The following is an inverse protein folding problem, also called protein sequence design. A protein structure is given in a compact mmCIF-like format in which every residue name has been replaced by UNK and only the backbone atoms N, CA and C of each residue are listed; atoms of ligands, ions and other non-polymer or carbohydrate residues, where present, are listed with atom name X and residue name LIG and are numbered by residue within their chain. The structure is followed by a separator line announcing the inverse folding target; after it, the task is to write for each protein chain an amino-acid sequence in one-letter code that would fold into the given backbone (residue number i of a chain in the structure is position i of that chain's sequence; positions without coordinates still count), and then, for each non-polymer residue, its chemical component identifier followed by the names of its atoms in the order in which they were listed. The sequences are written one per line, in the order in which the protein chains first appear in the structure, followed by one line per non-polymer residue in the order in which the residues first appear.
data_IF_689456714002
#
_entry.id   IF_689456714002
#
_cell.length_a   1.000
_cell.length_b   1.000
_cell.length_c   1.000
_cell.angle_alpha   90.00
_cell.angle_beta   90.00
_cell.angle_gamma   90.00
#
_symmetry.space_group_name_H-M   'P 1'
#
loop_
_entity.id
_entity.type
_entity.pdbx_description
1 polymer ?
#
# COMPACT_ATOMS: atom_id res chain seq x y z
N UNK A 1 24.57 41.26 20.71
CA UNK A 1 23.42 41.30 20.35
C UNK A 1 23.23 40.22 20.83
N UNK A 2 22.08 40.19 22.55
CA UNK A 2 21.22 40.81 22.78
C UNK A 2 20.02 40.37 21.37
N UNK A 3 19.17 39.52 22.08
CA UNK A 3 18.20 39.74 23.36
C UNK A 3 17.38 38.29 22.76
N UNK A 4 16.80 37.47 24.00
CA UNK A 4 15.25 36.57 24.18
C UNK A 4 13.94 37.42 23.45
N UNK A 5 13.25 36.95 22.57
CA UNK A 5 11.89 37.02 22.34
C UNK A 5 11.34 36.16 22.39
N UNK A 6 10.91 35.07 23.27
CA UNK A 6 10.17 34.07 23.29
C UNK A 6 8.53 34.83 23.23
N UNK A 7 8.35 34.45 21.74
CA UNK A 7 6.74 34.71 22.04
C UNK A 7 5.66 33.42 22.58
N UNK A 8 5.34 33.96 23.39
CA UNK A 8 4.26 33.00 24.04
C UNK A 8 2.75 33.10 23.57
N UNK A 9 2.17 32.20 22.66
CA UNK A 9 0.63 32.07 22.46
C UNK A 9 -0.22 31.54 23.51
N UNK A 10 -0.48 32.42 24.58
CA UNK A 10 -1.29 31.59 25.40
C UNK A 10 -2.91 31.12 24.67
N UNK A 11 -3.33 30.76 23.48
CA UNK A 11 -4.50 30.60 22.92
C UNK A 11 -4.33 29.22 22.38
N UNK A 12 -3.29 27.99 22.28
CA UNK A 12 -3.12 26.94 22.79
C UNK A 12 -4.48 25.81 23.14
N UNK A 13 -6.09 26.03 22.74
CA UNK A 13 -6.79 24.95 23.69
C UNK A 13 -6.28 23.23 23.80
N UNK A 14 -6.00 23.29 24.61
CA UNK A 14 -5.24 21.85 25.24
C UNK A 14 -7.23 21.19 25.25
N UNK A 15 -7.43 20.19 23.95
CA UNK A 15 -8.26 19.20 23.98
C UNK A 15 -7.92 17.87 24.53
N UNK A 16 -7.26 18.50 25.70
CA UNK A 16 -7.06 16.63 26.31
C UNK A 16 -8.46 15.54 26.74
N UNK A 17 -8.57 14.48 25.83
CA UNK A 17 -9.43 13.45 26.30
C UNK A 17 -9.79 13.43 27.33
N UNK A 18 -11.14 13.38 27.62
CA UNK A 18 -12.30 12.56 28.43
C UNK A 18 -12.19 11.40 28.43
N UNK A 19 -11.96 10.22 28.75
CA UNK A 19 -12.25 8.64 29.00
C UNK A 19 -13.26 8.39 29.56
N UNK A 20 -14.26 7.89 29.79
CA UNK A 20 -15.58 7.24 30.06
C UNK A 20 -15.19 5.90 30.49
N UNK A 21 -14.55 5.88 31.47
CA UNK A 21 -15.01 4.58 32.31
C UNK A 21 -15.94 3.97 33.39
N UNK A 22 -16.57 3.08 33.01
CA UNK A 22 -17.87 2.63 34.00
C UNK A 22 -17.72 1.17 33.78
N UNK A 23 -17.44 0.63 34.83
CA UNK A 23 -18.31 -0.56 35.49
C UNK A 23 -18.92 -1.30 35.44
N UNK A 24 -18.79 -2.53 35.29
CA UNK A 24 -19.95 -3.85 36.00
C UNK A 24 -20.99 -3.48 36.99
N UNK A 25 -21.91 -3.99 36.33
CA UNK A 25 -22.69 -4.23 37.67
C UNK A 25 -24.07 -4.82 37.81
N UNK A 26 -24.23 -6.08 37.78
CA UNK A 26 -25.07 -7.00 38.52
C UNK A 26 -26.85 -7.23 38.54
N UNK A 27 -27.44 -8.16 37.65
CA UNK A 27 -28.96 -8.12 37.79
C UNK A 27 -29.49 -8.32 39.16
N UNK A 28 -30.95 -7.55 39.44
CA UNK A 28 -31.52 -8.80 40.32
C UNK A 28 -32.89 -9.30 39.69
N UNK A 29 -33.47 -10.79 39.74
CA UNK A 29 -33.61 -11.72 39.82
C UNK A 29 -35.43 -11.14 40.72
N UNK A 30 -36.41 -11.60 39.58
CA UNK A 30 -37.66 -11.97 40.23
C UNK A 30 -38.91 -11.43 39.59
N UNK A 31 -40.39 -12.04 39.18
CA UNK A 31 -40.95 -12.14 38.55
C UNK A 31 -42.30 -11.25 39.01
N UNK A 32 -43.49 -11.03 38.65
CA UNK A 32 -44.43 -11.84 38.77
C UNK A 32 -45.13 -11.70 37.46
N UNK A 33 -46.46 -12.84 37.22
CA UNK A 33 -47.23 -13.02 36.13
C UNK A 33 -48.28 -12.03 36.23
N UNK A 34 -48.46 -11.90 35.25
CA UNK A 34 -49.91 -11.71 34.91
C UNK A 34 -50.22 -11.77 33.23
N UNK A 35 -51.02 -12.92 33.27
CA UNK A 35 -52.05 -13.97 32.30
C UNK A 35 -52.79 -12.47 31.37
N UNK A 36 -52.62 -12.53 29.85
CA UNK A 36 -53.99 -12.93 29.05
C UNK A 36 -53.78 -12.44 27.60
N UNK A 37 -53.63 -13.32 27.10
CA UNK A 37 -53.85 -13.84 25.79
C UNK A 37 -54.44 -12.55 24.45
N UNK A 38 -54.00 -11.85 23.53
CA UNK A 38 -54.69 -11.97 22.32
C UNK A 38 -53.70 -11.93 20.98
N UNK A 39 -53.06 -12.55 20.16
CA UNK A 39 -53.33 -12.69 18.95
C UNK A 39 -54.06 -11.95 18.10
N UNK A 40 -53.45 -11.83 16.51
CA UNK A 40 -52.20 -11.38 15.81
C UNK A 40 -52.99 -9.79 15.15
N UNK A 41 -52.19 -9.15 14.44
CA UNK A 41 -51.92 -8.24 13.70
C UNK A 41 -51.56 -7.00 13.51
N UNK A 42 -51.04 -6.32 12.87
CA UNK A 42 -50.84 -5.01 11.98
C UNK A 42 -50.76 -3.88 13.18
N UNK A 43 -49.38 -3.73 13.97
CA UNK A 43 -48.92 -2.65 13.74
C UNK A 43 -47.53 -1.93 13.26
N UNK A 44 -47.21 -2.72 11.92
CA UNK A 44 -46.79 -2.21 11.19
C UNK A 44 -47.45 -0.29 10.73
N UNK A 45 -47.48 0.61 11.80
CA UNK A 45 -47.18 1.89 11.95
C UNK A 45 -46.03 1.92 11.03
N UNK A 46 -45.74 1.94 10.10
CA UNK A 46 -45.35 2.53 8.88
C UNK A 46 -44.45 3.88 9.60
N UNK A 47 -43.22 4.22 9.87
CA UNK A 47 -42.81 5.01 10.54
C UNK A 47 -42.48 6.13 9.06
N UNK A 48 -44.02 6.71 8.78
CA UNK A 48 -44.30 7.51 8.13
C UNK A 48 -43.20 8.91 7.75
N UNK A 49 -42.04 8.73 6.75
CA UNK A 49 -41.03 9.92 6.64
C UNK A 49 -42.00 11.05 7.13
N UNK A 50 -41.09 12.19 8.33
CA UNK A 50 -41.52 13.28 8.22
C UNK A 50 -41.92 14.22 7.34
N UNK A 51 -42.27 13.80 6.03
CA UNK A 51 -42.54 14.99 4.90
C UNK A 51 -43.94 15.09 4.57
N UNK A 52 -44.48 15.88 5.30
CA UNK A 52 -45.94 15.93 5.25
C UNK A 52 -46.79 15.76 3.56
N UNK A 53 -46.12 15.75 2.69
CA UNK A 53 -46.63 15.43 1.45
C UNK A 53 -46.31 13.80 0.90
N UNK A 54 -46.10 13.32 2.26
CA UNK A 54 -45.91 11.22 1.35
C UNK A 54 -46.50 10.84 2.52
N UNK A 55 -47.90 11.34 3.66
CA UNK A 55 -48.88 10.55 3.85
C UNK A 55 -50.10 10.41 2.94
N UNK A 56 -50.53 8.85 3.24
CA UNK A 56 -51.32 8.88 2.68
C UNK A 56 -52.93 9.68 2.58
N UNK A 57 -52.79 10.75 3.52
CA UNK A 57 -53.98 11.32 4.09
C UNK A 57 -54.03 13.02 3.19
N UNK A 58 -52.93 13.35 2.36
CA UNK A 58 -52.51 14.86 1.81
C UNK A 58 -54.18 15.05 0.72
N UNK A 59 -55.28 15.93 1.27
CA UNK A 59 -55.90 16.03 -0.17
C UNK A 59 -55.58 16.92 -0.68
N UNK A 60 -54.41 17.56 -0.69
CA UNK A 60 -53.51 18.43 -1.94
C UNK A 60 -53.25 17.26 -3.00
N UNK A 61 -53.20 15.94 -3.10
CA UNK A 61 -52.15 15.32 -3.66
C UNK A 61 -52.85 14.36 -4.54
N UNK A 62 -53.00 13.84 -5.94
CA UNK A 62 -54.05 13.09 -6.19
C UNK A 62 -53.35 11.47 -6.45
N UNK A 63 -54.21 10.75 -6.21
CA UNK A 63 -53.23 9.18 -5.67
C UNK A 63 -52.41 8.72 -6.56
N UNK A 64 -52.48 9.14 -7.99
CA UNK A 64 -51.78 8.80 -8.90
C UNK A 64 -49.54 10.24 -8.28
N UNK A 65 -49.97 11.16 -8.10
CA UNK A 65 -49.17 12.17 -7.58
C UNK A 65 -48.15 11.37 -6.23
N UNK A 66 -49.17 10.85 -5.62
CA UNK A 66 -48.72 10.23 -4.19
C UNK A 66 -47.75 8.85 -4.66
N UNK A 67 -48.14 8.37 -5.54
CA UNK A 67 -47.46 6.77 -6.07
C UNK A 67 -46.43 7.18 -6.20
N UNK A 68 -46.50 8.27 -7.61
CA UNK A 68 -44.96 9.09 -8.18
C UNK A 68 -44.25 9.34 -7.00
N UNK A 69 -44.60 9.97 -6.28
CA UNK A 69 -43.88 10.75 -4.72
C UNK A 69 -42.81 9.72 -4.48
N UNK A 70 -43.77 8.44 -4.03
CA UNK A 70 -43.04 7.43 -3.39
C UNK A 70 -42.29 6.37 -3.82
N UNK A 71 -42.53 6.54 -5.57
CA UNK A 71 -41.36 5.99 -6.05
C UNK A 71 -40.06 7.02 -6.47
N UNK A 72 -40.13 8.19 -6.25
CA UNK A 72 -38.92 9.41 -6.67
C UNK A 72 -38.38 8.91 -5.14
N UNK A 73 -39.09 9.08 -4.22
CA UNK A 73 -38.66 8.85 -2.55
C UNK A 73 -37.46 7.44 -2.23
N UNK A 74 -38.16 6.38 -2.89
CA UNK A 74 -37.60 5.37 -3.10
C UNK A 74 -36.24 5.54 -4.01
N UNK A 75 -36.03 5.66 -5.67
CA UNK A 75 -35.24 6.07 -6.28
C UNK A 75 -34.34 6.72 -5.74
N UNK A 76 -34.85 8.07 -5.04
CA UNK A 76 -33.56 8.83 -4.78
C UNK A 76 -33.04 7.51 -3.36
N UNK A 77 -33.46 6.73 -2.60
CA UNK A 77 -32.75 6.42 -1.64
C UNK A 77 -32.07 5.19 -2.16
N UNK A 78 -32.59 4.71 -3.46
CA UNK A 78 -31.43 4.08 -4.20
C UNK A 78 -30.39 4.65 -4.76
N UNK A 79 -30.64 5.26 -5.54
CA UNK A 79 -29.50 6.17 -5.89
C UNK A 79 -28.43 6.35 -4.56
N UNK A 80 -28.75 7.54 -3.86
CA UNK A 80 -27.90 7.69 -2.44
C UNK A 80 -27.07 6.13 -1.94
N UNK A 81 -27.64 4.82 -1.92
CA UNK A 81 -27.04 3.64 -1.70
C UNK A 81 -26.11 3.11 -2.28
N UNK A 82 -26.68 3.51 -3.99
CA UNK A 82 -25.57 2.93 -5.04
C UNK A 82 -24.29 4.23 -5.23
N UNK A 83 -24.23 5.31 -4.84
CA UNK A 83 -23.59 6.03 -4.84
C UNK A 83 -22.58 5.98 -3.24
N UNK A 84 -23.12 5.71 -2.51
CA UNK A 84 -22.39 5.13 -0.72
C UNK A 84 -21.62 3.89 -1.09
N UNK A 85 -22.25 2.92 -1.88
CA UNK A 85 -21.73 1.44 -1.89
C UNK A 85 -20.48 1.69 -3.32
N UNK A 86 -20.41 2.55 -4.27
CA UNK A 86 -19.70 2.77 -5.26
C UNK A 86 -18.19 3.53 -4.56
N UNK A 87 -19.00 4.34 -3.28
CA UNK A 87 -17.64 5.52 -2.62
C UNK A 87 -16.85 4.06 -2.41
N UNK A 88 -17.57 3.46 -1.37
CA UNK A 88 -16.96 2.49 0.18
C UNK A 88 -15.90 1.40 -1.09
N UNK A 89 -16.79 0.61 -2.55
CA UNK A 89 -16.05 -0.04 -3.87
C UNK A 89 -14.90 0.63 -4.30
N UNK A 90 -14.91 1.95 -4.58
CA UNK A 90 -13.72 2.77 -4.86
C UNK A 90 -12.31 3.05 -4.18
N UNK A 91 -12.87 3.36 -2.84
CA UNK A 91 -12.07 3.88 -1.98
C UNK A 91 -10.98 2.29 -1.53
N UNK A 92 -11.59 1.48 -1.17
CA UNK A 92 -11.37 0.24 -0.06
C UNK A 92 -10.42 -0.48 -1.19
N UNK A 93 -10.97 -1.77 -2.00
CA UNK A 93 -10.31 -2.12 -2.50
C UNK A 93 -9.09 -1.59 -3.88
N UNK A 94 -9.37 -0.93 -4.42
CA UNK A 94 -8.59 0.25 -4.77
C UNK A 94 -7.12 0.61 -4.40
N UNK A 95 -7.06 1.16 -2.80
CA UNK A 95 -5.75 1.25 -2.36
C UNK A 95 -5.03 0.27 -2.00
N UNK A 96 -5.46 -0.93 -1.54
CA UNK A 96 -5.44 -2.25 -1.11
C UNK A 96 -4.24 -2.85 -2.03
N UNK A 97 -5.21 -2.73 -3.49
CA UNK A 97 -4.47 -3.31 -4.58
C UNK A 97 -3.15 -2.19 -5.33
N UNK A 98 -3.72 -1.20 -5.02
CA UNK A 98 -2.35 -0.14 -5.74
C UNK A 98 -1.05 -0.37 -4.09
N UNK A 99 -1.51 -0.62 -2.38
CA UNK A 99 -0.36 -0.62 -2.17
C UNK A 99 0.80 -2.32 -2.42
N UNK A 100 -0.55 -2.76 -2.81
CA UNK A 100 0.34 -4.65 -3.29
C UNK A 100 1.16 -3.88 -4.43
N UNK A 101 0.82 -3.31 -5.64
CA UNK A 101 1.43 -3.12 -6.65
C UNK A 101 3.09 -2.31 -6.46
N UNK A 102 2.78 -1.43 -5.44
CA UNK A 102 3.81 -0.66 -5.36
C UNK A 102 4.92 -1.26 -4.05
N UNK A 103 4.45 -2.55 -3.49
CA UNK A 103 5.06 -3.31 -2.57
C UNK A 103 6.14 -4.68 -3.98
N UNK A 104 5.35 -5.09 -4.36
CA UNK A 104 5.89 -5.67 -5.63
C UNK A 104 6.68 -5.01 -6.35
N UNK A 105 6.76 -3.69 -6.35
CA UNK A 105 7.67 -3.22 -7.89
C UNK A 105 8.41 -3.05 -6.92
N UNK A 106 9.02 -2.35 -5.58
CA UNK A 106 10.02 -2.29 -4.63
C UNK A 106 10.55 -3.49 -4.52
N UNK A 107 10.45 -4.80 -4.33
CA UNK A 107 10.77 -6.03 -4.00
C UNK A 107 11.38 -6.57 -5.37
N UNK A 108 10.59 -6.40 -6.56
CA UNK A 108 11.26 -7.00 -7.83
C UNK A 108 12.41 -6.15 -8.18
N UNK A 109 12.13 -4.64 -7.48
CA UNK A 109 13.37 -4.10 -8.07
C UNK A 109 14.70 -4.24 -7.72
N UNK A 110 14.10 -3.85 -6.36
CA UNK A 110 14.93 -4.71 -5.56
C UNK A 110 16.19 -6.19 -6.30
N UNK A 111 15.19 -7.37 -6.50
CA UNK A 111 15.84 -8.42 -6.74
C UNK A 111 16.53 -8.06 -8.13
N UNK A 112 16.43 -7.17 -9.05
CA UNK A 112 16.27 -6.85 -10.55
C UNK A 112 18.23 -6.46 -10.16
N UNK A 113 18.01 -5.28 -9.26
CA UNK A 113 19.36 -4.68 -8.84
C UNK A 113 20.37 -5.72 -8.40
N UNK A 114 19.69 -6.36 -7.24
CA UNK A 114 20.52 -7.46 -6.64
C UNK A 114 21.70 -8.54 -7.74
N UNK A 115 20.15 -9.11 -8.79
CA UNK A 115 20.80 -9.79 -9.62
C UNK A 115 21.60 -8.93 -10.81
N UNK A 116 21.48 -7.84 -10.97
CA UNK A 116 22.22 -7.17 -12.30
C UNK A 116 23.49 -6.47 -11.41
N UNK A 117 24.20 -6.60 -10.09
CA UNK A 117 24.77 -6.13 -9.32
C UNK A 117 26.10 -7.40 -9.64
N UNK A 118 25.17 -8.38 -9.03
CA UNK A 118 25.91 -10.00 -9.34
C UNK A 118 26.30 -10.31 -10.60
N UNK A 119 25.41 -9.87 -11.32
CA UNK A 119 26.24 -10.34 -12.89
C UNK A 119 27.33 -9.33 -13.91
N UNK A 120 26.98 -7.79 -13.44
CA UNK A 120 28.06 -7.27 -13.46
C UNK A 120 29.34 -7.67 -12.98
N UNK A 121 29.50 -7.56 -11.56
CA UNK A 121 30.76 -8.40 -10.57
C UNK A 121 31.03 -9.72 -11.26
N UNK A 122 30.74 -10.41 -11.99
CA UNK A 122 30.97 -12.09 -12.06
C UNK A 122 31.70 -11.83 -13.65
N UNK A 123 31.18 -10.52 -14.44
CA UNK A 123 31.41 -10.45 -16.01
C UNK A 123 32.60 -9.51 -15.56
N UNK A 124 32.59 -9.06 -14.80
CA UNK A 124 33.79 -8.06 -14.79
C UNK A 124 35.00 -8.65 -14.30
N UNK A 125 35.12 -9.52 -13.32
CA UNK A 125 35.84 -10.13 -12.51
C UNK A 125 36.36 -11.11 -13.92
N UNK A 126 36.11 -11.63 -14.87
CA UNK A 126 35.99 -12.61 -15.87
C UNK A 126 36.89 -11.64 -16.84
N UNK A 127 36.74 -10.79 -17.11
CA UNK A 127 36.89 -10.11 -17.82
C UNK A 127 38.68 -9.66 -17.09
N UNK A 128 38.61 -8.92 -16.14
CA UNK A 128 39.91 -9.02 -15.45
C UNK A 128 40.69 -10.03 -15.18
N UNK A 129 40.29 -11.11 -15.25
CA UNK A 129 40.93 -12.35 -14.80
C UNK A 129 41.62 -12.84 -15.93
N UNK A 130 40.86 -12.95 -17.58
CA UNK A 130 41.34 -13.48 -18.85
C UNK A 130 42.35 -12.47 -18.91
N UNK A 131 42.22 -11.04 -18.85
CA UNK A 131 43.34 -9.85 -19.41
C UNK A 131 44.45 -10.12 -18.95
N UNK A 132 44.41 -10.72 -17.28
CA UNK A 132 45.91 -10.51 -16.13
C UNK A 132 46.47 -12.43 -17.04
N UNK A 133 45.55 -13.17 -16.82
CA UNK A 133 46.34 -14.14 -17.55
C UNK A 133 47.31 -14.09 -18.89
N UNK A 134 46.41 -13.35 -20.12
CA UNK A 134 47.04 -12.83 -21.30
C UNK A 134 48.30 -11.77 -21.06
N UNK A 135 48.60 -11.28 -20.04
CA UNK A 135 50.00 -10.19 -19.73
C UNK A 135 51.03 -11.36 -19.08
N UNK A 136 50.30 -12.30 -18.27
CA UNK A 136 51.56 -13.42 -17.53
C UNK A 136 51.67 -14.33 -18.89
N UNK A 137 51.55 -14.28 -20.21
CA UNK A 137 51.60 -14.87 -20.72
C UNK A 137 53.03 -14.79 -21.84
N UNK A 138 52.59 -12.77 -21.80
CA UNK A 138 53.30 -12.09 -22.62
C UNK A 138 54.66 -12.26 -21.96
N UNK A 139 54.72 -11.30 -20.88
CA UNK A 139 56.02 -11.71 -20.02
C UNK A 139 56.40 -12.52 -19.94
N UNK A 140 56.17 -14.31 -19.40
CA UNK A 140 57.01 -15.10 -20.09
C UNK A 140 57.54 -15.44 -21.20
N UNK A 141 56.77 -15.62 -22.22
CA UNK A 141 57.08 -15.70 -23.33
C UNK A 141 58.23 -14.16 -23.74
N UNK A 142 58.42 -13.44 -23.66
CA UNK A 142 59.22 -11.92 -23.34
C UNK A 142 60.91 -12.32 -22.88
N UNK A 143 60.29 -12.79 -21.60
CA UNK A 143 61.51 -13.87 -21.01
C UNK A 143 62.09 -14.42 -21.89
N UNK A 144 61.74 -15.53 -22.22
CA UNK A 144 61.98 -16.90 -22.95
C UNK A 144 62.85 -16.43 -24.24
N UNK A 145 62.26 -15.47 -24.80
CA UNK A 145 62.27 -14.99 -25.82
C UNK A 145 64.00 -14.59 -25.69
N UNK A 146 64.29 -13.70 -24.80
CA UNK A 146 65.18 -13.05 -23.82
C UNK A 146 66.44 -13.63 -23.66
N UNK A 147 66.16 -14.83 -23.36
CA UNK A 147 66.74 -15.90 -22.88
C UNK A 147 67.78 -16.97 -24.28
N UNK A 148 66.83 -17.22 -24.94
CA UNK A 148 67.14 -17.66 -26.51
C UNK A 148 68.29 -16.63 -26.60
N UNK A 149 67.78 -15.70 -27.10
CA UNK A 149 68.60 -14.59 -27.43
C UNK A 149 69.90 -14.31 -27.32
N UNK A 150 70.05 -14.37 -25.31
CA UNK A 150 71.24 -14.65 -25.03
C UNK A 150 72.19 -15.53 -25.41
N UNK A 151 71.34 -16.56 -25.00
CA UNK A 151 72.24 -17.76 -25.45
C UNK A 151 72.81 -18.01 -27.03
N UNK A 152 72.11 -17.81 -28.01
CA UNK A 152 72.53 -17.07 -29.43
C UNK A 152 74.10 -16.11 -29.52
N UNK A 153 73.58 -15.53 -28.64
CA UNK A 153 74.97 -14.21 -28.31
C UNK A 153 76.28 -14.78 -28.07
N UNK A 154 75.46 -15.62 -26.92
CA UNK A 154 76.90 -16.38 -26.04
C UNK A 154 77.63 -17.50 -26.88
N UNK A 155 77.04 -18.52 -27.54
CA UNK A 155 77.35 -19.76 -28.04
C UNK A 155 77.64 -19.48 -29.21
N UNK A 156 77.75 -18.72 -29.85
CA UNK A 156 78.11 -17.65 -31.39
C UNK A 156 79.82 -17.46 -31.29
N UNK A 157 80.17 -17.77 -30.26
CA UNK A 157 81.93 -17.20 -30.23
C UNK A 157 82.54 -18.45 -29.52
N UNK A 158 82.85 -19.47 -30.70
CA UNK A 158 83.95 -19.85 -31.07
C UNK A 158 84.39 -19.70 -32.03
N UNK A 159 86.08 -18.88 -32.19
CA UNK A 159 86.40 -19.32 -33.25
C UNK A 159 87.27 -20.52 -33.85
N UNK A 160 87.87 -20.51 -35.05
CA UNK A 160 88.34 -20.28 -35.81
C UNK A 160 89.87 -20.91 -35.52
N UNK A 161 90.12 -21.42 -35.68
CA UNK A 161 91.48 -22.07 -36.29
C UNK A 161 92.05 -24.25 -36.06
N UNK A 162 92.27 -23.95 -37.38
CA UNK A 162 92.97 -25.35 -38.19
C UNK A 162 93.27 -25.01 -39.40
#
# INVERSE_FOLDING_TARGET
MSAFAASDDPDALDYSYMEPDHTTSTPPIGPPSQSMSADPETSHARSRSNNPLLGDDNPLVSELEQEVLDEYSRLLRNVNQLSEKIGDLAGSPASMTLDGMRLLERKTATVCTLLKASVYSIVLQQQIWNESEEQQQQQQNEQEQQFQDQEYQHGGGYEGGG
#
